data_IF_170463538909
#
_entry.id   IF_170463538909
#
_cell.length_a   1.000
_cell.length_b   1.000
_cell.length_c   1.000
_cell.angle_alpha   90.00
_cell.angle_beta   90.00
_cell.angle_gamma   90.00
#
_symmetry.space_group_name_H-M   'P 1'
#
loop_
_entity.id
_entity.type
_entity.pdbx_description
1 polymer ?
#
# COMPACT_ATOMS: atom_id res chain seq x y z
N UNK A 1 -7.92 -2.52 38.41
CA UNK A 1 -6.93 -1.27 38.17
C UNK A 1 -7.70 -0.35 37.82
N UNK A 2 -8.11 1.14 38.21
CA UNK A 2 -8.29 1.69 36.94
C UNK A 2 -7.41 2.10 35.97
N UNK A 3 -7.95 2.24 34.85
CA UNK A 3 -6.54 2.31 33.35
C UNK A 3 -6.88 3.67 33.60
N UNK A 4 -5.77 3.97 33.39
CA UNK A 4 -5.57 5.57 33.22
C UNK A 4 -6.20 6.63 31.56
N UNK A 5 -6.39 5.11 30.67
CA UNK A 5 -7.25 5.60 29.37
C UNK A 5 -8.72 4.88 29.33
N UNK A 6 -9.45 5.03 28.56
CA UNK A 6 -10.50 4.15 27.87
C UNK A 6 -10.41 3.51 26.77
N UNK A 7 -9.25 4.24 25.70
CA UNK A 7 -8.73 3.52 25.08
C UNK A 7 -7.43 4.43 24.53
N UNK A 8 -6.50 3.55 24.03
CA UNK A 8 -5.23 3.59 23.39
C UNK A 8 -5.38 3.04 22.02
N UNK A 9 -4.74 4.13 20.80
CA UNK A 9 -4.48 3.76 19.46
C UNK A 9 -3.25 3.65 19.09
N UNK A 10 -3.00 2.08 18.46
CA UNK A 10 -2.28 1.63 17.79
C UNK A 10 -1.92 1.63 16.59
N UNK A 11 -1.30 2.45 15.97
CA UNK A 11 -1.35 2.51 14.19
C UNK A 11 0.11 1.86 13.81
N UNK A 12 -0.17 0.90 12.84
CA UNK A 12 0.44 0.26 12.32
C UNK A 12 0.35 -0.48 10.89
N UNK A 13 1.64 -1.25 10.01
CA UNK A 13 1.37 -1.69 9.19
C UNK A 13 1.03 -3.55 9.47
N UNK A 14 1.80 -3.83 10.19
CA UNK A 14 1.54 -4.97 10.96
C UNK A 14 2.26 -6.43 9.83
N UNK A 15 3.05 -6.05 9.24
CA UNK A 15 3.31 -7.04 7.60
C UNK A 15 4.65 -7.74 8.37
N UNK A 16 4.62 -8.58 8.91
CA UNK A 16 3.70 -9.29 9.73
C UNK A 16 3.57 -8.57 11.20
N UNK A 17 2.53 -8.76 11.85
CA UNK A 17 2.30 -8.81 13.10
C UNK A 17 3.54 -10.09 13.80
N UNK A 18 4.69 -9.09 14.80
CA UNK A 18 5.38 -9.58 15.40
C UNK A 18 5.79 -9.22 17.23
N UNK A 19 6.32 -10.22 17.26
CA UNK A 19 6.48 -10.48 18.55
C UNK A 19 6.78 -8.78 19.47
N UNK A 20 7.66 -8.02 18.90
CA UNK A 20 7.39 -6.45 19.30
C UNK A 20 6.39 -5.64 19.43
N UNK A 21 5.57 -5.64 18.00
CA UNK A 21 4.05 -5.11 18.31
C UNK A 21 2.88 -5.74 19.45
N UNK A 22 3.34 -7.02 19.46
CA UNK A 22 2.63 -7.81 20.71
C UNK A 22 3.18 -7.17 21.97
N UNK A 23 4.22 -7.13 22.53
CA UNK A 23 4.35 -6.62 23.38
C UNK A 23 4.04 -5.31 23.68
N UNK A 24 4.20 -3.96 22.92
CA UNK A 24 2.79 -3.02 22.64
C UNK A 24 1.80 -3.14 23.13
N UNK A 25 1.15 -4.00 22.59
CA UNK A 25 -0.27 -4.35 22.13
C UNK A 25 -0.66 -4.52 23.97
N UNK A 26 0.18 -4.94 24.30
CA UNK A 26 0.32 -6.10 26.14
C UNK A 26 0.39 -4.72 27.00
N UNK A 27 1.57 -3.99 26.68
CA UNK A 27 1.67 -2.57 27.24
C UNK A 27 0.61 -1.73 27.39
N UNK A 28 -0.26 -1.57 25.94
CA UNK A 28 -1.37 -0.64 25.68
C UNK A 28 -2.87 -1.44 26.73
N UNK A 29 -2.93 -2.87 26.68
CA UNK A 29 -4.04 -3.05 27.31
C UNK A 29 -3.86 -3.52 28.68
N UNK A 30 -2.24 -3.13 29.30
CA UNK A 30 -2.03 -2.88 30.58
C UNK A 30 -2.61 -1.42 31.28
N UNK A 31 -2.81 -0.16 30.60
CA UNK A 31 -2.84 0.96 30.77
C UNK A 31 -4.38 1.28 29.73
N UNK A 32 -5.52 0.63 29.21
CA UNK A 32 -6.79 1.35 28.64
C UNK A 32 -7.79 0.07 28.84
N UNK A 33 -9.02 0.60 28.73
CA UNK A 33 -9.78 -0.33 29.13
C UNK A 33 -10.20 -1.56 27.41
N UNK A 34 -10.13 -0.59 26.27
CA UNK A 34 -9.65 -1.31 25.00
C UNK A 34 -8.80 -0.55 24.23
N UNK A 35 -8.19 -1.05 23.42
CA UNK A 35 -6.81 -1.09 22.32
C UNK A 35 -7.83 -0.88 20.69
N UNK A 36 -7.28 0.24 20.31
CA UNK A 36 -7.63 0.30 18.71
C UNK A 36 -6.40 0.55 18.34
N UNK A 37 -6.59 -0.46 17.08
CA UNK A 37 -5.47 -1.30 16.41
C UNK A 37 -5.92 -0.63 14.81
N UNK A 38 -5.15 0.09 14.63
CA UNK A 38 -5.27 0.81 12.64
C UNK A 38 -4.66 0.30 12.26
N UNK A 39 -4.89 -0.56 11.02
CA UNK A 39 -3.99 -0.86 10.33
C UNK A 39 -4.02 -0.44 9.05
N UNK A 40 -2.64 -0.26 8.80
CA UNK A 40 -2.10 1.08 7.93
C UNK A 40 -2.27 0.13 6.20
N UNK A 41 -1.72 0.80 5.52
CA UNK A 41 -1.99 0.67 3.98
C UNK A 41 -3.11 -0.38 3.48
N UNK A 42 -4.68 -0.23 3.77
CA UNK A 42 -5.74 -1.29 3.83
C UNK A 42 -6.21 -1.49 3.01
N UNK A 43 -6.01 -0.68 1.74
CA UNK A 43 -6.62 -0.57 -0.01
C UNK A 43 -5.37 -0.73 -0.80
N UNK A 44 -4.44 -1.32 -0.67
CA UNK A 44 -3.33 -1.94 -1.26
C UNK A 44 -3.36 -3.19 -2.11
N UNK A 45 -2.67 -3.37 -3.05
CA UNK A 45 -2.83 -4.81 -3.75
C UNK A 45 -1.68 -5.78 -2.70
N UNK A 46 -1.31 -6.95 -2.65
CA UNK A 46 -0.93 -7.61 -2.19
C UNK A 46 0.76 -7.37 -2.68
N UNK A 47 1.88 -7.11 -2.56
CA UNK A 47 3.31 -6.22 -2.73
C UNK A 47 4.06 -7.32 -2.02
N UNK A 48 5.57 -7.23 -1.91
CA UNK A 48 6.70 -7.86 -0.99
C UNK A 48 6.47 -7.11 0.35
N UNK A 49 6.01 -5.85 0.08
CA UNK A 49 6.20 -4.87 1.32
C UNK A 49 4.76 -4.66 2.10
N UNK A 50 3.86 -5.18 1.41
CA UNK A 50 2.67 -5.07 1.92
C UNK A 50 1.95 -6.61 1.19
N UNK A 51 2.44 -8.10 2.34
CA UNK A 51 2.07 -9.36 1.54
C UNK A 51 0.76 -9.55 2.03
N UNK A 52 0.00 -9.54 3.47
CA UNK A 52 -1.32 -9.66 3.56
C UNK A 52 -2.77 -9.11 3.58
N UNK A 53 -3.46 -8.97 3.82
CA UNK A 53 -4.92 -8.12 3.32
C UNK A 53 -5.22 -7.71 4.79
N UNK A 54 -6.11 -6.87 4.87
CA UNK A 54 -6.12 -6.10 6.32
C UNK A 54 -6.95 -7.29 7.44
N UNK A 55 -7.85 -8.35 6.71
CA UNK A 55 -8.59 -9.43 7.24
C UNK A 55 -7.69 -10.40 7.99
N UNK A 56 -6.43 -10.90 7.39
CA UNK A 56 -5.52 -11.27 7.42
C UNK A 56 -4.86 -10.86 8.62
N UNK A 57 -4.08 -9.67 8.57
CA UNK A 57 -4.01 -8.68 9.79
C UNK A 57 -4.77 -8.89 10.68
N UNK A 58 -5.75 -8.50 10.71
CA UNK A 58 -6.68 -8.58 12.13
C UNK A 58 -6.80 -10.07 12.72
N UNK A 59 -6.79 -10.97 11.77
CA UNK A 59 -6.28 -12.56 12.36
C UNK A 59 -5.17 -12.78 12.59
N UNK A 60 -3.50 -12.03 12.36
CA UNK A 60 -2.85 -12.01 13.20
C UNK A 60 -2.71 -11.71 14.58
N UNK A 61 -3.31 -10.15 14.62
CA UNK A 61 -3.51 -9.31 15.90
C UNK A 61 -4.25 -10.09 16.96
N UNK A 62 -5.45 -10.76 16.70
CA UNK A 62 -6.58 -11.25 17.44
C UNK A 62 -5.69 -12.33 17.81
N UNK A 63 -5.34 -13.19 16.84
CA UNK A 63 -4.67 -14.91 17.30
C UNK A 63 -3.59 -14.39 18.23
N UNK A 64 -2.79 -13.48 18.16
CA UNK A 64 -1.95 -13.25 19.19
C UNK A 64 -1.75 -12.95 20.51
N UNK A 65 -3.25 -12.17 20.47
CA UNK A 65 -3.54 -11.85 22.33
C UNK A 65 -4.98 -12.47 22.39
N UNK A 66 -5.27 -14.16 22.25
CA UNK A 66 -6.21 -14.66 22.91
C UNK A 66 -7.63 -14.26 23.51
N UNK A 67 -6.57 -14.11 25.23
CA UNK A 67 -7.31 -13.68 25.86
C UNK A 67 -7.98 -11.95 26.39
N UNK A 68 -7.63 -11.44 25.33
CA UNK A 68 -7.45 -9.71 24.91
C UNK A 68 -8.54 -9.25 23.88
N UNK A 69 -8.82 -10.39 23.31
CA UNK A 69 -9.89 -10.28 21.98
C UNK A 69 -11.03 -9.56 22.10
N UNK A 70 -11.88 -9.44 23.18
CA UNK A 70 -12.69 -8.42 23.69
C UNK A 70 -12.35 -6.99 23.69
N UNK A 71 -11.30 -7.10 23.94
CA UNK A 71 -10.52 -5.51 24.10
C UNK A 71 -10.24 -5.09 23.01
N UNK A 72 -10.40 -5.70 22.19
CA UNK A 72 -9.28 -5.19 20.32
C UNK A 72 -10.51 -4.47 19.91
N UNK A 73 -10.08 -3.95 19.03
CA UNK A 73 -10.87 -3.00 17.81
C UNK A 73 -9.88 -2.91 16.84
N UNK A 74 -10.23 -3.67 16.29
CA UNK A 74 -9.45 -4.01 14.60
C UNK A 74 -10.05 -3.11 13.67
N UNK A 75 -9.36 -1.63 12.91
CA UNK A 75 -10.26 -1.18 11.79
C UNK A 75 -8.88 -1.10 10.86
N UNK A 76 -9.40 -0.97 9.43
CA UNK A 76 -8.56 -0.42 8.27
C UNK A 76 -8.22 1.14 8.27
N UNK A 77 -7.17 1.16 7.93
CA UNK A 77 -6.54 2.92 7.67
C UNK A 77 -6.00 2.72 6.57
N UNK A 78 -6.46 3.82 5.74
CA UNK A 78 -6.00 4.08 4.21
C UNK A 78 -5.33 5.12 4.30
N UNK A 79 -4.23 4.77 3.13
CA UNK A 79 -3.21 5.84 2.75
C UNK A 79 -3.21 6.83 2.03
N UNK A 80 -3.12 7.86 2.30
CA UNK A 80 -3.13 9.29 1.66
C UNK A 80 -1.94 9.44 1.40
N UNK A 81 -0.88 9.44 -0.11
CA UNK A 81 0.61 9.78 0.34
C UNK A 81 1.11 10.72 -0.09
N UNK A 82 -0.25 11.51 -0.81
CA UNK A 82 0.25 13.11 -1.34
C UNK A 82 -0.51 13.94 -0.45
N UNK A 83 -1.40 13.53 0.38
CA UNK A 83 -2.37 14.34 1.24
C UNK A 83 -2.50 13.91 2.71
N UNK A 84 -1.29 14.76 3.15
CA UNK A 84 -1.26 14.33 4.99
C UNK A 84 -2.36 14.57 5.62
N UNK A 85 -3.12 15.63 5.34
CA UNK A 85 -4.69 16.55 6.01
C UNK A 85 -5.45 15.34 5.92
N UNK A 86 -5.93 14.60 4.47
CA UNK A 86 -6.68 13.31 4.68
C UNK A 86 -6.25 12.47 5.69
N UNK A 87 -5.30 12.12 5.64
CA UNK A 87 -4.90 10.79 6.51
C UNK A 87 -5.00 11.14 8.02
N UNK A 88 -4.77 12.37 8.04
CA UNK A 88 -5.10 12.96 10.06
C UNK A 88 -6.66 13.04 9.78
N UNK A 89 -7.33 13.18 9.32
CA UNK A 89 -8.75 13.23 9.07
C UNK A 89 -9.03 11.57 9.23
N UNK A 90 -9.16 10.84 8.09
CA UNK A 90 -8.98 9.83 8.29
C UNK A 90 -9.08 9.06 9.42
N UNK A 91 -7.37 9.10 10.41
CA UNK A 91 -6.99 8.92 11.60
C UNK A 91 -8.26 8.92 12.52
N UNK A 92 -8.84 10.40 12.52
CA UNK A 92 -9.80 11.10 13.46
C UNK A 92 -11.32 10.04 13.71
N UNK A 93 -11.28 10.10 11.64
CA UNK A 93 -12.59 9.23 12.07
C UNK A 93 -12.90 8.02 12.33
N UNK A 94 -11.85 7.37 11.74
CA UNK A 94 -11.09 5.77 11.99
C UNK A 94 -11.43 5.48 13.93
N UNK A 95 -10.70 6.48 14.72
CA UNK A 95 -11.07 6.40 16.01
C UNK A 95 -12.14 6.94 16.41
N UNK A 96 -12.82 8.11 16.29
CA UNK A 96 -14.00 8.70 16.61
C UNK A 96 -15.43 7.33 16.12
N UNK A 97 -15.05 6.60 15.04
CA UNK A 97 -16.28 5.88 14.27
C UNK A 97 -16.34 4.23 15.46
N UNK A 98 -14.87 3.99 15.98
CA UNK A 98 -14.46 3.00 16.84
C UNK A 98 -14.99 3.19 17.87
N UNK A 99 -14.93 4.23 18.63
CA UNK A 99 -15.58 4.62 20.13
C UNK A 99 -16.51 4.54 19.85
N UNK A 100 -17.64 5.48 18.69
CA UNK A 100 -19.00 5.42 19.04
C UNK A 100 -19.59 4.13 19.18
N UNK A 101 -18.72 3.11 17.88
CA UNK A 101 -19.26 1.47 17.63
C UNK A 101 -19.05 0.54 18.83
N UNK A 102 -18.45 1.21 19.88
CA UNK A 102 -17.69 0.54 21.00
C UNK A 102 -19.03 0.73 22.35
N UNK A 103 -20.18 2.14 21.67
CA UNK A 103 -20.70 2.49 23.02
C UNK A 103 -19.95 3.70 23.82
N UNK A 104 -18.71 3.71 23.41
CA UNK A 104 -17.63 5.21 24.09
C UNK A 104 -18.51 6.41 23.85
N UNK A 105 -18.42 7.82 24.98
CA UNK A 105 -18.49 8.81 24.70
C UNK A 105 -17.87 9.73 24.27
N UNK A 106 -17.72 11.16 24.01
CA UNK A 106 -17.35 12.11 23.40
C UNK A 106 -16.36 12.64 24.34
N UNK A 107 -16.21 12.27 25.90
CA UNK A 107 -15.45 12.83 26.91
C UNK A 107 -14.40 11.41 27.12
N UNK A 108 -14.42 10.46 26.06
CA UNK A 108 -13.70 9.26 26.82
C UNK A 108 -11.98 9.94 26.34
N UNK A 109 -11.66 9.06 27.81
CA UNK A 109 -9.90 9.38 27.29
C UNK A 109 -8.80 8.66 26.61
N UNK A 110 -8.77 9.04 25.56
CA UNK A 110 -8.32 8.72 24.45
C UNK A 110 -6.88 8.81 24.28
N UNK A 111 -5.38 8.23 24.28
CA UNK A 111 -4.14 8.07 24.03
C UNK A 111 -3.35 7.58 22.80
N UNK A 112 -2.85 8.20 22.08
CA UNK A 112 -1.75 7.50 21.28
C UNK A 112 -0.81 6.45 21.61
N UNK A 113 -0.49 5.08 21.32
CA UNK A 113 0.76 4.56 21.80
C UNK A 113 1.38 3.86 20.50
N UNK A 114 3.34 4.27 21.03
CA UNK A 114 3.84 3.89 19.50
C UNK A 114 5.35 4.19 19.63
N UNK A 115 6.29 4.49 18.50
CA UNK A 115 7.63 5.03 18.88
C UNK A 115 7.76 5.62 18.36
N UNK A 116 8.27 6.71 19.03
CA UNK A 116 9.12 7.97 18.28
C UNK A 116 10.42 8.03 17.62
N UNK A 117 10.78 7.21 16.61
CA UNK A 117 12.00 7.06 16.27
C UNK A 117 12.77 7.31 15.29
N UNK A 118 11.67 7.31 13.90
CA UNK A 118 12.09 7.50 12.93
C UNK A 118 11.09 8.92 11.79
N UNK A 119 12.05 8.99 11.00
CA UNK A 119 11.27 9.47 9.67
C UNK A 119 9.75 8.91 9.12
N UNK A 120 9.47 7.62 9.58
CA UNK A 120 7.80 7.16 9.57
C UNK A 120 7.14 7.62 10.48
N UNK A 121 7.58 7.80 11.71
CA UNK A 121 6.86 7.78 13.15
C UNK A 121 6.18 9.27 13.45
N UNK A 122 6.99 10.58 12.45
CA UNK A 122 6.60 12.25 12.99
C UNK A 122 5.02 12.03 12.69
N UNK A 123 4.14 11.50 12.39
CA UNK A 123 2.73 11.71 12.31
C UNK A 123 2.28 11.44 13.62
N UNK A 124 2.73 11.29 15.10
CA UNK A 124 2.36 10.95 16.06
C UNK A 124 2.25 11.88 16.52
N UNK A 125 2.99 12.93 16.29
CA UNK A 125 2.93 14.70 16.56
C UNK A 125 1.93 15.71 16.48
N UNK A 126 1.37 14.90 14.97
CA UNK A 126 -0.36 15.56 14.60
C UNK A 126 -1.48 15.15 15.40
N UNK A 127 -1.42 14.67 16.41
CA UNK A 127 -2.25 14.52 17.17
C UNK A 127 -3.10 15.05 18.80
N UNK A 128 -2.46 16.19 18.54
CA UNK A 128 -1.97 16.94 19.85
C UNK A 128 -3.33 16.89 20.78
N UNK A 129 -4.56 15.97 20.29
CA UNK A 129 -5.74 15.93 21.50
C UNK A 129 -5.78 14.66 22.25
N UNK A 130 -4.64 13.76 21.67
CA UNK A 130 -4.01 12.43 22.26
C UNK A 130 -2.90 12.17 23.20
N UNK A 131 -2.76 12.26 24.35
CA UNK A 131 -1.62 12.41 24.49
C UNK A 131 -0.35 10.90 24.18
N UNK A 132 0.65 10.73 23.89
CA UNK A 132 1.64 9.63 23.16
C UNK A 132 2.12 9.29 24.57
N UNK A 133 1.80 7.68 24.69
CA UNK A 133 2.35 6.52 25.57
C UNK A 133 3.24 6.21 24.52
N UNK A 134 4.60 6.91 25.47
CA UNK A 134 5.95 5.95 24.11
C UNK A 134 6.32 5.05 24.77
N UNK A 135 6.92 4.18 23.90
CA UNK A 135 7.33 2.86 24.17
C UNK A 135 8.69 2.85 24.58
N UNK A 136 8.86 1.95 24.70
CA UNK A 136 10.90 1.89 24.83
C UNK A 136 10.95 0.47 23.79
N UNK A 137 12.36 0.62 23.35
CA UNK A 137 12.46 -0.41 22.02
C UNK A 137 12.38 -1.70 22.55
N UNK A 138 11.54 -2.30 22.07
CA UNK A 138 11.83 -4.14 22.64
C UNK A 138 13.17 -4.62 21.21
N UNK A 139 14.27 -4.79 21.57
CA UNK A 139 15.20 -5.51 20.64
C UNK A 139 14.32 -6.81 19.89
N UNK A 140 13.79 -6.41 18.67
CA UNK A 140 13.02 -7.45 17.84
C UNK A 140 13.56 -7.45 16.40
N UNK A 141 13.87 -7.99 15.28
CA UNK A 141 14.17 -8.30 14.18
C UNK A 141 13.06 -6.87 13.26
N UNK A 142 13.04 -6.26 12.21
CA UNK A 142 12.13 -6.09 11.31
C UNK A 142 11.45 -6.44 10.73
N UNK A 143 10.57 -5.63 10.30
CA UNK A 143 9.39 -6.36 9.94
C UNK A 143 10.08 -6.78 8.29
N UNK A 144 10.80 -5.89 7.74
CA UNK A 144 11.70 -6.09 6.62
C UNK A 144 12.67 -7.55 6.58
N UNK A 145 12.93 -7.50 7.67
CA UNK A 145 13.96 -8.62 7.63
C UNK A 145 13.08 -10.18 7.89
N UNK A 146 11.94 -10.02 8.72
CA UNK A 146 10.64 -11.39 8.63
C UNK A 146 10.31 -11.50 7.29
N UNK A 147 9.71 -10.38 6.26
CA UNK A 147 9.33 -10.56 5.24
C UNK A 147 10.31 -11.40 4.36
N UNK A 148 11.73 -10.86 4.51
CA UNK A 148 13.14 -11.51 3.45
C UNK A 148 13.55 -12.81 4.13
N UNK A 149 12.71 -13.24 5.56
CA UNK A 149 13.35 -14.77 5.89
C UNK A 149 12.43 -15.48 4.86
N UNK A 150 10.80 -15.25 5.03
CA UNK A 150 9.76 -15.93 4.32
C UNK A 150 10.11 -15.73 2.56
N UNK A 151 10.42 -15.07 1.90
CA UNK A 151 10.39 -15.20 0.85
C UNK A 151 11.74 -15.97 0.52
N UNK A 152 13.31 -15.82 1.36
CA UNK A 152 13.88 -16.40 1.08
C UNK A 152 13.71 -18.19 1.76
N UNK A 153 12.75 -18.67 2.26
CA UNK A 153 12.77 -19.98 2.93
C UNK A 153 12.97 -20.92 2.00
N UNK A 154 12.52 -20.80 0.72
CA UNK A 154 12.95 -21.92 -0.40
C UNK A 154 14.38 -22.04 -0.73
N UNK A 155 15.04 -21.11 -0.60
CA UNK A 155 16.92 -21.14 -1.32
C UNK A 155 17.77 -22.19 -0.46
N UNK A 156 18.72 -23.07 -0.84
CA UNK A 156 19.36 -24.20 -0.69
C UNK A 156 20.35 -23.84 0.24
N UNK A 157 20.72 -22.34 0.54
CA UNK A 157 21.43 -22.10 1.94
C UNK A 157 20.71 -21.11 2.48
N UNK A 158 19.26 -20.77 2.87
CA UNK A 158 18.51 -20.58 3.95
C UNK A 158 17.67 -20.96 5.10
N UNK A 159 18.49 -22.21 5.51
CA UNK A 159 17.70 -22.92 6.58
C UNK A 159 17.62 -22.70 7.81
N UNK A 160 18.29 -21.30 8.18
CA UNK A 160 17.70 -20.47 9.53
C UNK A 160 16.82 -19.73 9.68
N UNK A 161 16.29 -18.94 8.55
CA UNK A 161 15.55 -17.90 8.21
C UNK A 161 14.37 -18.24 8.46
N UNK A 162 13.64 -19.67 8.57
CA UNK A 162 12.56 -19.99 9.00
C UNK A 162 12.44 -19.94 10.93
N UNK A 163 13.14 -20.45 11.65
CA UNK A 163 13.86 -20.48 12.44
C UNK A 163 13.75 -18.94 13.49
N UNK A 164 14.49 -18.48 12.73
CA UNK A 164 14.39 -16.21 12.85
C UNK A 164 12.82 -15.79 12.55
N UNK A 165 12.41 -16.20 11.74
CA UNK A 165 10.65 -16.10 11.59
C UNK A 165 10.08 -16.32 12.71
N UNK A 166 10.24 -18.04 13.33
CA UNK A 166 9.31 -18.81 14.32
C UNK A 166 9.34 -17.66 15.65
N UNK A 167 11.15 -17.75 15.87
CA UNK A 167 11.30 -17.03 17.27
C UNK A 167 11.15 -15.40 17.30
N UNK A 168 10.54 -14.74 16.82
CA UNK A 168 10.58 -13.49 16.53
C UNK A 168 8.86 -13.29 16.22
N UNK A 169 7.77 -14.50 15.77
CA UNK A 169 6.22 -13.57 15.84
C UNK A 169 5.74 -14.30 16.83
N UNK A 170 4.57 -13.93 16.83
CA UNK A 170 3.63 -15.22 18.00
C UNK A 170 3.78 -16.56 17.43
N UNK A 171 3.64 -17.38 18.17
CA UNK A 171 3.19 -18.67 17.70
C UNK A 171 1.75 -18.90 16.39
N UNK A 172 0.91 -18.75 16.83
CA UNK A 172 -0.07 -18.75 15.95
C UNK A 172 -0.14 -17.74 14.99
N UNK A 173 0.93 -16.51 14.87
CA UNK A 173 0.98 -16.04 13.94
C UNK A 173 1.83 -16.86 12.74
N UNK A 174 2.94 -17.25 13.19
CA UNK A 174 3.69 -18.50 12.49
C UNK A 174 3.09 -19.15 11.72
N UNK A 175 2.37 -20.02 12.29
CA UNK A 175 1.50 -20.85 12.02
C UNK A 175 0.85 -20.43 10.47
N UNK A 176 -0.03 -19.55 10.65
CA UNK A 176 -0.65 -18.68 9.48
C UNK A 176 0.38 -18.39 8.59
N UNK A 177 1.14 -17.60 9.30
CA UNK A 177 3.03 -17.54 8.35
C UNK A 177 3.41 -18.59 7.13
N UNK A 178 3.45 -19.63 7.90
CA UNK A 178 3.33 -21.43 7.39
C UNK A 178 2.62 -21.67 6.05
N UNK A 179 1.50 -21.76 6.75
CA UNK A 179 0.30 -22.08 5.63
C UNK A 179 0.21 -21.14 4.58
N UNK A 180 0.18 -19.27 4.91
CA UNK A 180 0.13 -18.60 3.47
C UNK A 180 1.51 -19.21 2.60
N UNK A 181 2.57 -19.54 3.47
CA UNK A 181 3.71 -19.62 2.33
C UNK A 181 3.36 -21.08 1.71
N UNK A 182 2.92 -21.69 2.38
CA UNK A 182 2.60 -23.77 1.62
C UNK A 182 1.46 -23.76 1.15
N UNK A 183 0.35 -23.01 1.02
CA UNK A 183 -1.20 -23.22 0.52
C UNK A 183 -1.65 -21.78 -0.14
N UNK A 184 -1.06 -20.56 -0.31
CA UNK A 184 -1.39 -19.53 -0.83
C UNK A 184 -1.15 -19.77 -2.44
N UNK A 185 -2.15 -19.43 -3.03
CA UNK A 185 -1.40 -18.83 -4.99
C UNK A 185 -0.66 -17.93 -4.78
N UNK A 186 -0.72 -16.90 -4.13
CA UNK A 186 -0.53 -15.27 -4.14
C UNK A 186 1.01 -15.69 -3.52
N UNK A 187 0.91 -16.17 -2.64
CA UNK A 187 2.55 -16.50 -1.96
C UNK A 187 3.81 -16.47 -3.39
N UNK A 188 3.50 -17.87 -4.14
CA UNK A 188 4.55 -18.22 -5.54
C UNK A 188 4.70 -16.83 -5.91
N UNK A 189 3.41 -16.14 -6.59
CA UNK A 189 3.90 -14.95 -7.12
C UNK A 189 3.90 -13.61 -6.18
N UNK A 190 4.10 -13.29 -4.87
CA UNK A 190 5.01 -12.62 -4.42
C UNK A 190 6.88 -13.19 -4.21
N UNK A 191 7.10 -14.27 -3.95
CA UNK A 191 8.11 -15.06 -3.98
C UNK A 191 8.90 -14.22 -5.94
N UNK A 192 8.28 -14.57 -6.45
CA UNK A 192 8.47 -14.46 -7.89
C UNK A 192 8.68 -12.66 -8.05
N UNK A 193 7.69 -11.89 -7.56
CA UNK A 193 8.04 -10.48 -7.67
C UNK A 193 8.82 -10.20 -7.00
N UNK A 194 9.28 -10.74 -5.33
CA UNK A 194 10.30 -10.50 -4.70
C UNK A 194 11.69 -10.45 -5.51
N UNK A 195 12.16 -12.13 -6.11
CA UNK A 195 13.36 -12.46 -6.99
C UNK A 195 13.32 -11.18 -7.87
N UNK A 196 12.44 -11.09 -8.51
CA UNK A 196 12.82 -9.56 -9.59
C UNK A 196 13.19 -8.34 -9.19
N UNK A 197 12.42 -7.62 -7.94
CA UNK A 197 12.74 -6.92 -7.26
C UNK A 197 14.56 -6.85 -6.81
N UNK A 198 14.82 -7.55 -6.50
CA UNK A 198 16.25 -7.96 -5.86
C UNK A 198 17.17 -8.08 -6.83
N UNK A 199 16.70 -8.87 -7.91
CA UNK A 199 17.67 -8.84 -9.13
C UNK A 199 17.63 -7.46 -9.97
N UNK A 200 16.19 -6.84 -10.16
CA UNK A 200 16.57 -5.28 -10.33
C UNK A 200 17.48 -4.77 -9.84
N UNK A 201 17.22 -4.68 -8.58
CA UNK A 201 18.58 -3.79 -7.47
C UNK A 201 19.65 -4.07 -7.64
N UNK A 202 19.94 -5.53 -7.84
CA UNK A 202 21.44 -5.70 -7.90
C UNK A 202 21.99 -5.28 -9.42
N UNK A 203 21.20 -5.40 -10.55
CA UNK A 203 21.77 -4.44 -11.98
C UNK A 203 22.04 -3.16 -11.27
N UNK A 204 21.58 -1.97 -10.71
CA UNK A 204 22.05 -1.25 -10.51
C UNK A 204 23.45 -1.13 -8.75
N UNK A 205 23.56 -1.66 -8.87
CA UNK A 205 24.27 -2.27 -7.50
C UNK A 205 26.02 -1.66 -7.69
N UNK A 206 26.72 -0.97 -9.13
CA UNK A 206 27.34 -0.64 -9.34
C UNK A 206 27.78 0.57 -10.19
N UNK A 207 26.53 1.15 -10.07
CA UNK A 207 26.17 2.60 -10.40
C UNK A 207 27.00 3.27 -9.59
N UNK A 208 27.36 4.64 -9.96
CA UNK A 208 28.04 5.60 -9.30
C UNK A 208 26.97 6.67 -8.57
N UNK A 209 26.00 6.49 -8.45
CA UNK A 209 25.28 6.91 -7.27
C UNK A 209 23.98 6.35 -7.43
N UNK A 210 22.90 5.88 -6.31
CA UNK A 210 21.79 5.48 -6.42
C UNK A 210 20.43 6.19 -7.52
N UNK A 211 19.93 5.26 -7.97
CA UNK A 211 19.19 5.50 -9.51
C UNK A 211 18.39 6.21 -9.02
N UNK A 212 17.76 7.25 -10.35
CA UNK A 212 16.11 7.87 -10.08
C UNK A 212 15.54 7.49 -11.17
N UNK A 213 14.70 6.80 -11.39
CA UNK A 213 13.90 6.20 -12.43
C UNK A 213 12.66 7.58 -12.73
N UNK A 214 12.41 7.27 -14.17
CA UNK A 214 11.46 8.34 -14.66
C UNK A 214 10.30 7.59 -15.25
N UNK A 215 9.35 7.84 -15.23
CA UNK A 215 7.94 6.93 -15.72
C UNK A 215 7.51 8.17 -16.07
N UNK A 216 6.26 8.01 -17.04
CA UNK A 216 5.32 8.63 -17.48
C UNK A 216 3.81 7.64 -17.50
N UNK A 217 2.41 8.13 -16.80
CA UNK A 217 1.45 7.34 -16.69
C UNK A 217 0.12 8.23 -17.85
N UNK A 218 -0.70 7.90 -18.48
CA UNK A 218 -1.59 8.50 -18.75
C UNK A 218 -2.96 8.12 -17.93
N UNK A 219 -3.74 9.12 -17.59
CA UNK A 219 -4.96 9.33 -16.78
C UNK A 219 -5.80 9.89 -17.95
N UNK A 220 -6.55 8.69 -19.06
CA UNK A 220 -7.44 8.86 -19.77
C UNK A 220 -8.84 8.57 -19.17
N UNK A 221 -9.71 10.12 -19.31
CA UNK A 221 -11.42 10.13 -18.64
C UNK A 221 -12.16 10.43 -20.50
N UNK A 222 -12.79 9.24 -20.79
CA UNK A 222 -13.89 9.42 -21.61
C UNK A 222 -15.18 8.77 -21.30
N UNK A 223 -16.19 9.50 -21.18
CA UNK A 223 -17.55 8.65 -21.08
C UNK A 223 -17.81 8.69 -19.64
N UNK A 224 -17.63 9.55 -18.75
CA UNK A 224 -17.42 8.61 -16.92
C UNK A 224 -16.47 7.45 -16.99
N UNK A 225 -15.80 6.85 -17.85
CA UNK A 225 -14.44 5.72 -17.59
C UNK A 225 -13.05 6.48 -18.00
N UNK A 226 -12.28 5.44 -17.27
CA UNK A 226 -10.73 5.59 -17.18
C UNK A 226 -10.47 4.19 -17.90
N UNK A 227 -9.70 4.94 -18.90
CA UNK A 227 -8.58 3.79 -19.71
C UNK A 227 -7.90 2.94 -18.57
N UNK A 228 -7.74 1.61 -18.49
CA UNK A 228 -6.78 0.71 -17.68
C UNK A 228 -6.32 -0.26 -18.26
N UNK A 229 -4.88 -0.82 -18.05
CA UNK A 229 -4.32 -1.82 -18.47
C UNK A 229 -3.64 -3.32 -17.55
N UNK A 230 -3.62 -4.18 -17.78
CA UNK A 230 -3.66 -5.13 -16.90
C UNK A 230 -1.98 -5.62 -17.15
N UNK A 231 -1.52 -5.40 -15.55
CA UNK A 231 0.20 -5.75 -16.22
C UNK A 231 0.54 -7.07 -16.43
N UNK A 232 1.32 -7.19 -17.26
CA UNK A 232 1.90 -8.94 -17.51
C UNK A 232 2.88 -8.83 -17.16
N UNK A 233 4.14 -8.43 -16.59
CA UNK A 233 5.55 -8.00 -16.10
C UNK A 233 5.54 -7.90 -15.08
N UNK A 234 6.62 -8.45 -14.09
CA UNK A 234 6.54 -8.06 -12.78
C UNK A 234 7.11 -6.31 -12.57
N UNK A 235 7.22 -5.39 -11.95
CA UNK A 235 6.30 -6.09 -10.39
C UNK A 235 4.74 -5.61 -10.64
N UNK A 236 4.10 -5.92 -9.81
CA UNK A 236 2.85 -5.73 -10.13
C UNK A 236 1.66 -6.85 -11.03
N UNK A 237 2.46 -7.71 -11.66
CA UNK A 237 1.60 -8.72 -12.26
C UNK A 237 0.25 -9.12 -12.36
N UNK A 238 -0.60 -8.38 -13.34
CA UNK A 238 -1.76 -8.99 -12.99
C UNK A 238 -2.94 -7.86 -12.55
N UNK A 239 -2.48 -7.14 -11.73
CA UNK A 239 -2.73 -5.56 -11.28
C UNK A 239 -3.14 -4.63 -12.45
N UNK A 240 -4.30 -4.12 -12.23
CA UNK A 240 -4.26 -2.85 -13.27
C UNK A 240 -3.85 -1.53 -12.73
N UNK A 241 -3.40 -0.83 -14.12
CA UNK A 241 -2.24 -0.07 -14.13
C UNK A 241 -3.23 1.50 -14.88
N UNK A 242 -2.67 2.52 -14.98
CA UNK A 242 -2.39 3.24 -15.82
C UNK A 242 -1.72 2.65 -16.83
N UNK A 243 -1.89 3.32 -18.41
CA UNK A 243 -1.06 3.72 -19.69
C UNK A 243 0.51 3.89 -19.23
N UNK A 244 1.43 3.31 -19.14
CA UNK A 244 2.67 3.91 -18.97
C UNK A 244 3.89 3.46 -18.44
N UNK A 245 4.88 4.30 -18.48
CA UNK A 245 6.41 3.32 -18.82
C UNK A 245 7.54 4.14 -18.82
N UNK A 246 8.61 3.85 -18.90
CA UNK A 246 9.91 4.71 -18.81
C UNK A 246 10.05 5.54 -20.06
N UNK A 247 10.60 6.70 -19.33
CA UNK A 247 11.10 7.59 -20.61
C UNK A 247 11.89 7.23 -21.24
N UNK A 248 12.68 7.30 -22.52
CA UNK A 248 13.62 7.11 -23.28
C UNK A 248 14.16 8.42 -23.39
N UNK A 249 16.01 7.73 -23.42
CA UNK A 249 16.89 9.04 -23.80
C UNK A 249 16.95 10.51 -24.31
N UNK A 250 16.13 10.28 -25.83
CA UNK A 250 15.69 11.27 -26.71
C UNK A 250 14.45 11.84 -27.04
N UNK A 251 13.44 11.46 -25.55
CA UNK A 251 11.89 11.58 -26.15
C UNK A 251 11.14 12.95 -24.92
N UNK A 252 10.47 13.36 -25.00
CA UNK A 252 9.89 14.69 -23.79
C UNK A 252 9.12 13.52 -23.39
N UNK A 253 8.70 14.43 -21.90
CA UNK A 253 7.75 13.36 -20.91
C UNK A 253 6.22 13.08 -21.65
N UNK A 254 5.90 14.10 -22.49
CA UNK A 254 4.35 13.90 -22.96
C UNK A 254 4.46 13.08 -24.34
N UNK A 255 5.69 12.98 -24.87
CA UNK A 255 5.78 12.01 -25.75
C UNK A 255 6.21 10.57 -25.71
N UNK A 256 6.34 10.37 -24.19
CA UNK A 256 6.83 9.36 -24.10
C UNK A 256 5.37 8.57 -23.29
N UNK A 257 4.50 9.63 -22.86
CA UNK A 257 2.97 9.39 -22.18
C UNK A 257 2.36 8.81 -23.52
N UNK A 258 2.49 9.40 -24.57
CA UNK A 258 1.72 9.16 -25.78
C UNK A 258 2.27 7.72 -26.54
N UNK A 259 3.29 7.79 -26.77
CA UNK A 259 4.57 6.16 -27.05
C UNK A 259 3.69 5.07 -26.24
N UNK A 260 3.69 5.20 -24.83
CA UNK A 260 3.24 4.06 -23.90
C UNK A 260 1.64 3.78 -24.12
N UNK A 261 0.66 4.88 -23.71
CA UNK A 261 -0.39 4.93 -24.03
C UNK A 261 -0.85 4.33 -25.20
N UNK A 262 -0.18 4.48 -26.41
CA UNK A 262 -0.13 3.93 -27.82
C UNK A 262 -0.11 2.45 -27.92
N UNK A 263 1.68 1.72 -27.16
CA UNK A 263 1.38 0.41 -27.29
C UNK A 263 0.76 -0.22 -26.33
N UNK A 264 0.50 0.01 -25.39
CA UNK A 264 -0.41 -0.44 -24.56
C UNK A 264 -1.48 -0.95 -24.61
N UNK A 265 -2.32 0.13 -25.15
CA UNK A 265 -4.15 0.13 -25.26
C UNK A 265 -4.48 0.02 -26.83
N UNK A 266 -3.37 0.34 -27.93
CA UNK A 266 -3.80 0.58 -29.99
C UNK A 266 -4.65 1.48 -29.70
N UNK A 267 -4.94 2.42 -29.01
CA UNK A 267 -6.01 3.80 -28.91
C UNK A 267 -5.32 4.26 -30.37
N UNK A 268 -6.59 4.26 -31.24
CA UNK A 268 -6.77 4.88 -32.28
C UNK A 268 -7.27 6.02 -32.47
N UNK A 269 -6.70 7.34 -31.74
CA UNK A 269 -6.70 8.40 -31.79
C UNK A 269 -5.32 9.18 -32.34
N UNK A 270 -5.74 10.17 -33.13
CA UNK A 270 -4.89 10.83 -33.80
C UNK A 270 -3.82 11.85 -32.63
N UNK A 271 -2.89 11.61 -32.85
CA UNK A 271 -1.86 12.50 -31.98
C UNK A 271 -2.19 14.07 -31.54
N UNK A 272 -2.81 14.95 -32.66
CA UNK A 272 -3.22 16.28 -32.60
C UNK A 272 -4.71 15.98 -32.10
N UNK A 273 -5.28 15.07 -31.53
CA UNK A 273 -6.61 14.87 -30.56
C UNK A 273 -5.93 14.72 -29.22
N UNK A 274 -4.84 13.79 -29.29
CA UNK A 274 -5.06 13.42 -28.00
C UNK A 274 -4.01 14.63 -26.94
N UNK A 275 -3.03 15.15 -27.58
CA UNK A 275 -2.49 16.72 -27.15
C UNK A 275 -3.61 17.59 -26.86
N UNK A 276 -4.82 17.70 -27.60
CA UNK A 276 -5.56 19.17 -27.67
C UNK A 276 -6.52 18.98 -26.29
N UNK A 277 -6.74 16.61 -25.79
CA UNK A 277 -7.07 16.90 -25.15
C UNK A 277 -6.38 17.09 -23.49
N UNK A 278 -5.63 17.21 -23.29
CA UNK A 278 -4.87 17.54 -22.43
C UNK A 278 -5.26 18.53 -21.62
N UNK A 279 -5.50 18.28 -19.91
CA UNK A 279 -6.33 18.83 -19.16
C UNK A 279 -5.20 19.72 -17.95
N UNK A 280 -4.57 18.49 -17.93
CA UNK A 280 -3.62 18.98 -16.92
C UNK A 280 -2.51 17.91 -16.02
N UNK A 281 -1.35 18.09 -15.72
CA UNK A 281 -0.36 17.30 -15.85
C UNK A 281 0.25 17.40 -14.04
N UNK A 282 0.94 16.06 -13.76
CA UNK A 282 0.98 16.41 -11.88
C UNK A 282 2.25 15.10 -11.96
N UNK A 283 3.37 15.86 -11.52
CA UNK A 283 4.33 14.79 -10.20
C UNK A 283 4.40 14.28 -9.41
N UNK A 284 4.06 12.87 -9.43
CA UNK A 284 4.33 11.86 -7.81
C UNK A 284 4.93 11.19 -7.66
N UNK A 285 5.89 11.58 -6.92
CA UNK A 285 7.16 11.38 -5.92
C UNK A 285 7.35 10.89 -5.02
N UNK A 286 6.62 10.48 -4.30
CA UNK A 286 7.25 9.50 -2.84
C UNK A 286 7.60 8.82 -3.14
N UNK A 287 8.65 8.87 -1.88
CA UNK A 287 9.99 7.63 -2.02
C UNK A 287 9.73 6.42 -2.38
N UNK A 288 8.55 5.98 -1.73
CA UNK A 288 8.29 4.46 -1.78
C UNK A 288 6.88 3.89 -2.41
N UNK A 289 6.62 4.96 -3.53
CA UNK A 289 5.69 4.67 -4.37
C UNK A 289 5.72 3.32 -5.30
N UNK A 290 7.44 2.68 -5.73
CA UNK A 290 8.07 1.87 -6.46
C UNK A 290 9.03 1.09 -5.10
N UNK A 291 8.78 -0.66 -5.40
CA UNK A 291 9.31 -1.08 -4.91
C UNK A 291 10.67 -1.82 -5.30
N UNK A 292 10.51 -1.09 -6.70
CA UNK A 292 11.92 -1.21 -8.10
C UNK A 292 13.13 -0.32 -7.14
N UNK A 293 12.41 0.75 -6.27
CA UNK A 293 13.76 1.93 -6.07
C UNK A 293 12.98 3.56 -6.60
N UNK A 294 14.15 4.90 -6.14
CA UNK A 294 13.14 5.85 -6.33
C UNK A 294 12.66 6.43 -7.81
N UNK A 295 11.14 6.12 -8.19
CA UNK A 295 10.70 6.32 -8.89
C UNK A 295 9.75 7.60 -8.88
N UNK A 296 9.65 8.41 -10.25
CA UNK A 296 9.11 9.66 -10.31
C UNK A 296 8.27 9.40 -11.31
N UNK A 297 6.97 9.54 -11.42
CA UNK A 297 5.97 9.27 -12.81
C UNK A 297 5.49 10.62 -12.82
N UNK A 298 5.22 11.21 -14.59
CA UNK A 298 4.97 12.19 -14.51
C UNK A 298 3.46 11.55 -15.72
N UNK A 299 2.14 12.21 -14.61
CA UNK A 299 1.19 11.63 -14.94
C UNK A 299 0.40 12.95 -15.72
N UNK A 300 -0.53 12.77 -16.75
CA UNK A 300 -1.14 13.95 -17.94
C UNK A 300 -2.14 13.18 -17.90
N UNK A 301 -3.06 14.02 -17.59
CA UNK A 301 -4.75 13.66 -17.90
C UNK A 301 -4.84 14.32 -18.71
N UNK A 302 -5.47 12.97 -19.87
CA UNK A 302 -6.69 13.43 -21.06
C UNK A 302 -7.76 13.14 -21.21
N UNK A 303 -8.66 14.31 -21.29
CA UNK A 303 -10.32 14.09 -20.83
C UNK A 303 -11.03 14.59 -22.21
N UNK A 304 -11.90 13.30 -22.94
CA UNK A 304 -12.31 13.75 -24.07
C UNK A 304 -13.96 13.90 -24.04
N UNK A 305 -14.87 14.81 -24.70
CA UNK A 305 -16.11 14.62 -24.81
C UNK A 305 -17.16 13.60 -24.36
N UNK A 306 -18.14 13.73 -23.86
CA UNK A 306 -18.67 12.34 -24.00
C UNK A 306 -19.16 11.92 -25.50
N UNK A 307 -19.21 10.75 -25.48
CA UNK A 307 -19.39 9.75 -27.04
C UNK A 307 -18.83 8.51 -26.75
N UNK A 308 -19.27 7.51 -27.90
CA UNK A 308 -18.93 5.73 -27.49
C UNK A 308 -17.56 6.10 -27.14
N UNK A 309 -17.56 4.91 -26.29
CA UNK A 309 -15.87 4.31 -25.98
C UNK A 309 -14.99 3.76 -26.85
N UNK A 310 -13.89 4.20 -27.92
CA UNK A 310 -13.40 4.07 -28.77
C UNK A 310 -12.24 2.46 -28.35
N UNK A 311 -12.82 1.58 -29.17
CA UNK A 311 -12.36 0.47 -28.97
C UNK A 311 -10.56 0.47 -28.27
N UNK A 312 -10.22 -0.38 -27.72
CA UNK A 312 -8.85 -0.46 -27.11
C UNK A 312 -9.01 -2.54 -27.75
N UNK A 313 -7.22 -2.40 -27.45
CA UNK A 313 -7.14 -3.64 -27.66
C UNK A 313 -5.59 -3.62 -26.60
N UNK A 314 -5.38 -4.11 -25.87
CA UNK A 314 -4.31 -4.49 -25.19
C UNK A 314 -3.62 -5.75 -26.12
N UNK A 315 -2.24 -5.88 -26.84
CA UNK A 315 -2.15 -6.45 -27.66
C UNK A 315 -2.87 -8.38 -27.53
N UNK A 316 -2.92 -8.54 -28.53
CA UNK A 316 -3.50 -10.24 -28.67
C UNK A 316 -4.72 -11.30 -27.75
N UNK A 317 -4.95 -10.42 -27.10
CA UNK A 317 -6.36 -10.23 -26.39
C UNK A 317 -7.14 -9.31 -25.11
N UNK A 318 -8.47 -9.86 -25.65
CA UNK A 318 -9.22 -8.72 -24.86
C UNK A 318 -8.81 -7.99 -23.61
N UNK A 319 -8.51 -8.84 -22.50
CA UNK A 319 -8.04 -8.99 -20.88
C UNK A 319 -6.61 -7.72 -20.50
N UNK A 320 -6.54 -7.25 -21.67
CA UNK A 320 -5.22 -6.30 -21.27
C UNK A 320 -5.20 -5.01 -21.51
N UNK A 321 -6.72 -4.44 -21.61
CA UNK A 321 -6.96 -2.91 -21.65
C UNK A 321 -8.11 -2.65 -21.89
N UNK A 322 -9.37 -1.77 -21.47
CA UNK A 322 -10.17 -1.64 -20.70
C UNK A 322 -10.36 -0.18 -20.24
N UNK A 323 -11.85 0.04 -20.69
CA UNK A 323 -12.50 1.23 -20.07
C UNK A 323 -13.39 0.79 -18.44
N UNK A 324 -13.22 1.33 -17.74
CA UNK A 324 -13.74 0.85 -16.59
C UNK A 324 -14.51 2.02 -16.05
N UNK A 325 -15.31 1.96 -15.47
CA UNK A 325 -16.40 2.89 -14.71
C UNK A 325 -15.29 3.68 -13.70
N UNK A 326 -15.77 5.14 -13.44
CA UNK A 326 -15.20 5.80 -12.13
C UNK A 326 -15.55 5.09 -10.86
N UNK A 327 -17.04 5.02 -11.13
CA UNK A 327 -16.86 4.16 -9.47
C UNK A 327 -16.17 2.80 -9.17
N UNK A 328 -16.28 2.29 -9.77
CA UNK A 328 -15.70 0.48 -9.73
C UNK A 328 -14.27 0.93 -9.64
N UNK A 329 -13.38 1.82 -10.75
CA UNK A 329 -11.59 2.13 -10.26
C UNK A 329 -12.13 2.86 -8.82
N UNK A 330 -12.50 3.65 -8.39
CA UNK A 330 -12.35 4.25 -6.93
C UNK A 330 -12.60 3.21 -5.78
N UNK A 331 -13.17 1.79 -6.52
CA UNK A 331 -13.56 1.05 -5.59
C UNK A 331 -12.19 -0.33 -5.48
N UNK A 332 -11.61 0.05 -6.97
CA UNK A 332 -10.11 -0.98 -7.06
C UNK A 332 -8.82 -0.75 -6.19
N UNK A 333 -8.87 -0.16 -5.03
CA UNK A 333 -7.47 -0.47 -4.58
C UNK A 333 -6.92 -1.42 -4.27
N UNK A 334 -7.07 -2.64 -4.09
CA UNK A 334 -6.47 -3.60 -3.77
C UNK A 334 -6.34 -4.27 -4.91
N UNK A 335 -6.39 -4.31 -6.06
CA UNK A 335 -6.37 -4.17 -8.01
C UNK A 335 -5.60 -3.34 -8.78
N UNK A 336 -5.09 -1.97 -8.31
CA UNK A 336 -4.34 -1.29 -8.74
C UNK A 336 -3.23 -1.17 -8.13
N UNK A 337 -2.55 -1.49 -9.28
CA UNK A 337 -0.72 -1.16 -9.59
C UNK A 337 -0.09 -0.17 -8.18
N UNK A 338 0.29 0.16 -7.63
CA UNK A 338 1.20 0.78 -6.87
C UNK A 338 0.12 2.41 -6.12
N UNK A 339 0.35 3.47 -6.44
CA UNK A 339 0.08 4.44 -5.96
C UNK A 339 -0.99 5.32 -6.84
N UNK A 340 -1.65 3.64 -8.16
CA UNK A 340 -2.41 5.02 -9.27
C UNK A 340 -3.69 5.07 -8.40
N UNK A 341 -4.15 4.14 -7.79
CA UNK A 341 -5.48 4.83 -7.05
C UNK A 341 -5.35 6.61 -6.81
N UNK A 342 -4.16 7.04 -6.23
CA UNK A 342 -3.67 8.23 -5.64
C UNK A 342 -4.28 9.47 -6.93
N UNK A 343 -3.36 8.51 -8.02
CA UNK A 343 -2.84 9.67 -8.85
C UNK A 343 -4.26 9.76 -9.78
N UNK A 344 -5.15 8.75 -10.13
CA UNK A 344 -6.86 8.82 -10.15
C UNK A 344 -7.60 10.08 -9.52
N UNK A 345 -7.75 9.92 -7.91
CA UNK A 345 -8.24 10.63 -7.33
C UNK A 345 -7.74 12.07 -7.28
N UNK A 346 -6.42 12.08 -7.40
CA UNK A 346 -6.09 13.46 -7.82
C UNK A 346 -6.88 14.36 -9.00
N UNK A 347 -6.56 13.48 -10.19
CA UNK A 347 -7.49 14.35 -11.42
C UNK A 347 -8.81 13.97 -11.16
N UNK A 348 -9.13 13.14 -10.09
CA UNK A 348 -10.73 13.08 -10.81
C UNK A 348 -11.58 13.95 -9.29
N UNK A 349 -11.14 14.05 -8.08
CA UNK A 349 -11.36 15.42 -7.40
C UNK A 349 -11.66 14.80 -6.29
N UNK A 350 -10.97 13.58 -5.92
CA UNK A 350 -12.05 12.69 -4.88
C UNK A 350 -10.51 12.69 -3.68
N UNK A 351 -9.37 13.76 -3.60
CA UNK A 351 -8.64 13.63 -2.61
C UNK A 351 -8.53 15.38 -1.67
#
# INVERSE_FOLDING_TARGET
>A
MATPYDYLVFIGRFEPFHNGHAAVARHALGKAKKLIMLIGSADTPRTIRNPWTVAERAVMIESALPDETARLIVRPLRDHLYNESLWIAEVQRQVAEAVQADGGTLDANIGLIGMDKDASSYYLREFPQWPLEDVQHTATLSATELRRYLFEAGDIGFHGGLLMLRGNVPAPVYDMLEAFRRNSPSYAQLVAEYRFIEQYRAAWKDAPYPPTFVTTDAVVVHSGHVLLVRRRAEPGKGLWALPGGFVGQDEGLLDCCLRELREETRLKLPVPVLKGSLRGRQVFDHPERSQRGRTITHAFHFEFPAGELPAVRGGDDADKARWIPIAEVMAMGPRLYEDHLHILEFFLGRG
#
